data_IF_538340187052
#
_entry.id   IF_538340187052
#
_cell.length_a   1.000
_cell.length_b   1.000
_cell.length_c   1.000
_cell.angle_alpha   90.00
_cell.angle_beta   90.00
_cell.angle_gamma   90.00
#
_symmetry.space_group_name_H-M   'P 1'
#
loop_
_entity.id
_entity.type
_entity.pdbx_description
1 polymer ?
#
# COMPACT_ATOMS: atom_id res chain seq x y z
N UNK A 1 1.11 -6.28 3.85
CA UNK A 1 1.71 -4.95 4.31
C UNK A 1 0.55 -4.02 4.50
N UNK A 2 -0.18 -3.28 3.80
CA UNK A 2 -1.60 -2.12 3.93
C UNK A 2 -2.18 -3.07 5.22
N UNK A 3 -2.62 -4.27 5.08
CA UNK A 3 -4.09 -4.89 5.83
C UNK A 3 -3.52 -4.66 7.19
N UNK A 4 -2.27 -4.30 7.87
CA UNK A 4 -2.35 -4.08 9.32
C UNK A 4 -2.99 -2.45 9.32
N UNK A 5 -2.63 -1.67 8.72
CA UNK A 5 -3.18 -0.48 8.86
C UNK A 5 -4.61 -0.13 8.86
N UNK A 6 -5.19 -0.43 8.13
CA UNK A 6 -6.99 -0.44 8.24
C UNK A 6 -7.33 -1.28 9.69
N UNK A 7 -6.93 -2.05 10.12
CA UNK A 7 -6.81 -2.68 11.25
C UNK A 7 -6.12 -2.15 12.33
N UNK A 8 -5.77 -1.05 12.39
CA UNK A 8 -5.44 0.06 13.57
C UNK A 8 -6.49 0.84 13.72
N UNK A 9 -7.01 1.20 12.35
CA UNK A 9 -7.59 2.62 12.16
C UNK A 9 -9.53 2.05 12.73
N UNK A 10 -9.46 1.10 12.51
CA UNK A 10 -10.64 0.09 12.62
C UNK A 10 -11.01 -0.04 14.35
N UNK A 11 -9.66 -0.79 14.98
CA UNK A 11 -9.76 -0.70 16.43
C UNK A 11 -9.78 0.74 17.01
N UNK A 12 -9.47 1.74 16.83
CA UNK A 12 -9.76 3.43 16.69
C UNK A 12 -11.20 3.53 16.67
N UNK A 13 -11.99 3.30 15.86
CA UNK A 13 -12.68 3.71 15.22
C UNK A 13 -13.84 2.60 16.13
N UNK A 14 -13.82 1.39 16.93
CA UNK A 14 -14.64 0.65 17.73
C UNK A 14 -14.79 1.25 19.04
N UNK A 15 -13.23 1.98 19.36
CA UNK A 15 -13.29 3.11 20.53
C UNK A 15 -14.04 3.87 20.76
N UNK A 16 -14.56 4.31 19.90
CA UNK A 16 -15.40 5.76 19.41
C UNK A 16 -16.95 5.61 19.70
N UNK A 17 -16.78 4.49 18.07
CA UNK A 17 -18.33 4.27 18.09
C UNK A 17 -18.29 2.49 17.87
N UNK A 18 -20.09 2.18 18.27
CA UNK A 18 -20.52 0.67 17.76
C UNK A 18 -20.22 0.72 16.38
N UNK A 19 -18.96 0.12 15.90
CA UNK A 19 -19.06 -0.32 14.40
C UNK A 19 -19.32 -2.23 14.29
N UNK A 20 -19.99 -2.24 13.53
CA UNK A 20 -20.80 -3.41 13.34
C UNK A 20 -19.60 -4.26 12.12
N UNK A 21 -19.29 -5.63 12.41
CA UNK A 21 -18.75 -6.78 11.17
C UNK A 21 -19.39 -6.50 10.29
N UNK A 22 -20.64 -6.28 9.63
CA UNK A 22 -20.83 -6.36 8.65
C UNK A 22 -20.35 -4.72 7.87
N UNK A 23 -20.77 -3.74 8.81
CA UNK A 23 -20.19 -1.99 8.11
C UNK A 23 -18.82 -2.36 7.67
N UNK A 24 -18.33 -2.96 8.69
CA UNK A 24 -16.58 -2.93 8.38
C UNK A 24 -16.64 -3.60 7.22
N UNK A 25 -16.98 -5.06 6.86
CA UNK A 25 -16.65 -5.17 5.52
C UNK A 25 -17.24 -5.03 4.27
N UNK A 26 -18.29 -4.00 4.74
CA UNK A 26 -19.05 -3.23 2.98
C UNK A 26 -17.55 -2.42 3.40
N UNK A 27 -17.64 -1.44 3.88
CA UNK A 27 -16.48 -0.31 3.63
C UNK A 27 -15.08 -1.18 2.90
N UNK A 28 -14.30 -2.15 3.59
CA UNK A 28 -13.36 -2.65 3.33
C UNK A 28 -13.92 -3.19 1.76
N UNK A 29 -14.71 -3.62 1.03
CA UNK A 29 -14.87 -4.59 0.22
C UNK A 29 -14.95 -3.40 -1.19
N UNK A 30 -15.81 -2.43 -0.75
CA UNK A 30 -16.35 -1.48 -1.33
C UNK A 30 -14.90 -0.60 -1.66
N UNK A 31 -13.80 -0.65 -0.87
CA UNK A 31 -12.49 0.27 -1.23
C UNK A 31 -12.45 -0.56 -1.91
N UNK A 32 -11.91 -1.83 -1.47
CA UNK A 32 -10.99 -2.49 -2.48
C UNK A 32 -11.51 -2.77 -4.14
N UNK A 33 -12.58 -2.91 -4.01
CA UNK A 33 -13.71 -2.75 -5.29
C UNK A 33 -13.04 -1.77 -6.48
N UNK A 34 -13.42 -0.15 -5.50
CA UNK A 34 -12.60 1.03 -6.46
C UNK A 34 -11.39 1.19 -6.84
N UNK A 35 -10.67 0.76 -5.99
CA UNK A 35 -8.93 0.76 -5.69
C UNK A 35 -8.40 0.06 -7.10
N UNK A 36 -9.43 -1.78 -7.41
CA UNK A 36 -8.99 -2.99 -8.67
C UNK A 36 -9.97 -1.65 -9.53
N UNK A 37 -10.84 -0.89 -9.53
CA UNK A 37 -11.20 -0.37 -11.02
C UNK A 37 -10.35 0.87 -11.38
N UNK A 38 -10.03 1.68 -9.94
CA UNK A 38 -8.82 2.60 -10.24
C UNK A 38 -7.57 2.06 -10.94
N UNK A 39 -7.01 0.90 -10.50
CA UNK A 39 -6.04 -0.09 -11.09
C UNK A 39 -5.91 -0.01 -12.64
N UNK A 40 -7.17 -0.74 -13.19
CA UNK A 40 -7.39 -0.97 -14.43
C UNK A 40 -7.61 0.34 -15.39
N UNK A 41 -8.18 1.18 -14.85
CA UNK A 41 -8.59 2.58 -15.87
C UNK A 41 -6.42 3.13 -15.42
N UNK A 42 -5.99 3.21 -14.76
CA UNK A 42 -4.45 3.40 -14.74
C UNK A 42 -4.04 2.68 -15.77
N UNK A 43 -3.76 1.26 -15.76
CA UNK A 43 -2.74 0.67 -16.29
C UNK A 43 -3.44 0.68 -18.03
N UNK A 44 -4.97 0.55 -18.32
CA UNK A 44 -5.26 0.96 -19.62
C UNK A 44 -4.66 2.18 -19.91
N UNK A 45 -4.73 3.81 -19.77
CA UNK A 45 -4.24 4.69 -19.58
C UNK A 45 -3.00 4.79 -20.31
N UNK A 46 -1.73 3.83 -19.09
CA UNK A 46 -0.71 3.68 -18.96
C UNK A 46 -0.37 3.13 -20.70
N UNK A 47 -1.18 2.13 -21.08
CA UNK A 47 -1.14 0.91 -21.78
C UNK A 47 -1.82 2.14 -23.52
N UNK A 48 -2.34 2.60 -23.29
CA UNK A 48 -2.87 3.59 -24.60
C UNK A 48 -1.74 5.11 -24.63
N UNK A 49 -1.38 5.72 -23.87
CA UNK A 49 -0.91 6.31 -23.85
C UNK A 49 0.68 6.40 -24.29
N UNK A 50 1.34 5.67 -23.04
CA UNK A 50 2.83 5.58 -23.33
C UNK A 50 3.02 4.08 -23.82
N UNK A 51 2.44 3.19 -24.23
CA UNK A 51 2.99 2.45 -25.06
C UNK A 51 3.18 2.22 -26.13
N UNK A 52 3.89 2.97 -26.78
CA UNK A 52 4.72 2.41 -28.41
C UNK A 52 4.84 4.03 -28.81
N UNK A 53 4.81 4.94 -27.97
CA UNK A 53 4.92 6.50 -28.01
C UNK A 53 6.59 6.49 -27.91
N UNK A 54 7.23 5.84 -27.78
CA UNK A 54 8.68 5.67 -27.85
C UNK A 54 9.21 7.07 -26.28
N UNK A 55 8.19 7.48 -25.92
CA UNK A 55 8.64 7.90 -24.88
C UNK A 55 8.99 7.46 -23.28
N UNK A 56 10.29 7.37 -23.23
CA UNK A 56 10.75 7.16 -21.68
C UNK A 56 10.85 7.43 -20.80
N UNK A 57 9.96 6.82 -19.94
CA UNK A 57 9.65 7.06 -18.77
C UNK A 57 10.99 8.11 -17.62
N UNK A 58 10.92 9.42 -17.19
CA UNK A 58 11.89 10.24 -16.88
C UNK A 58 12.41 9.34 -15.34
N UNK A 59 13.43 8.90 -15.10
CA UNK A 59 14.14 7.61 -13.85
C UNK A 59 14.34 9.55 -12.56
N UNK A 60 13.76 10.55 -12.86
CA UNK A 60 13.98 11.87 -11.44
C UNK A 60 12.29 11.57 -11.20
N UNK A 61 12.11 11.89 -9.78
CA UNK A 61 11.03 12.35 -9.49
C UNK A 61 10.03 13.33 -9.94
N UNK A 62 10.80 14.53 -10.48
CA UNK A 62 10.45 15.85 -10.85
C UNK A 62 10.26 15.68 -12.44
N UNK A 63 10.86 14.86 -13.14
CA UNK A 63 10.67 14.74 -14.45
C UNK A 63 9.60 13.89 -14.99
N UNK A 64 9.19 12.77 -13.85
CA UNK A 64 8.49 11.79 -13.79
C UNK A 64 7.10 12.15 -13.57
N UNK A 65 6.68 13.62 -12.35
CA UNK A 65 5.86 14.20 -12.40
C UNK A 65 5.53 15.63 -12.97
N UNK A 66 6.38 16.01 -14.35
CA UNK A 66 6.07 16.67 -15.00
C UNK A 66 5.25 15.90 -16.35
N UNK A 67 5.78 14.77 -16.76
CA UNK A 67 5.30 13.63 -17.68
C UNK A 67 4.35 13.28 -17.05
N UNK A 68 3.70 12.91 -16.38
CA UNK A 68 2.28 12.78 -15.95
C UNK A 68 1.40 13.85 -15.86
N UNK A 69 1.79 14.94 -15.46
CA UNK A 69 0.63 16.27 -15.30
C UNK A 69 0.73 16.45 -16.82
N UNK A 70 1.76 16.37 -17.88
CA UNK A 70 2.11 17.14 -19.28
C UNK A 70 0.42 15.73 -20.56
N UNK A 71 0.72 14.71 -19.90
CA UNK A 71 0.15 13.90 -20.19
C UNK A 71 -1.55 14.04 -20.02
N UNK A 72 -2.00 14.11 -18.74
CA UNK A 72 -3.18 14.72 -18.47
C UNK A 72 -3.69 16.29 -19.23
N UNK A 73 -2.83 16.97 -19.21
CA UNK A 73 -2.91 18.26 -19.92
C UNK A 73 -3.10 18.41 -21.35
N UNK A 74 -2.08 17.59 -22.22
CA UNK A 74 -2.45 17.35 -23.44
C UNK A 74 -4.15 16.51 -24.00
N UNK A 75 -4.18 15.84 -22.87
CA UNK A 75 -6.04 15.00 -22.93
C UNK A 75 -7.21 15.93 -22.89
N UNK A 76 -6.98 16.97 -21.71
CA UNK A 76 -7.99 17.50 -21.24
C UNK A 76 -8.03 18.50 -21.88
N UNK A 77 -6.71 19.53 -21.74
CA UNK A 77 -6.27 20.88 -22.18
C UNK A 77 -5.68 21.42 -21.80
N UNK A 78 -5.28 22.23 -22.56
CA UNK A 78 -3.64 23.21 -21.50
C UNK A 78 -4.13 23.85 -20.18
N UNK A 79 -5.70 24.54 -20.21
CA UNK A 79 -6.44 25.08 -18.89
C UNK A 79 -6.29 24.31 -18.06
N UNK A 80 -6.56 22.65 -17.62
CA UNK A 80 -6.12 22.31 -16.88
C UNK A 80 -4.51 21.81 -16.30
N UNK A 81 -3.38 22.30 -16.76
CA UNK A 81 -2.34 21.78 -16.12
C UNK A 81 -2.37 22.21 -14.59
N UNK A 82 -3.04 23.76 -14.29
CA UNK A 82 -2.29 24.00 -13.05
C UNK A 82 -3.57 23.52 -11.86
N UNK A 83 -4.81 22.59 -12.36
CA UNK A 83 -5.48 22.14 -11.73
C UNK A 83 -4.96 20.79 -11.48
N UNK A 84 -4.53 20.09 -12.65
CA UNK A 84 -3.99 18.49 -12.90
C UNK A 84 -2.70 18.51 -11.64
N UNK A 85 -1.13 19.56 -11.85
CA UNK A 85 -0.67 19.95 -10.58
C UNK A 85 -1.04 20.21 -9.65
N UNK A 86 -2.11 21.43 -9.22
CA UNK A 86 -2.40 20.79 -7.76
C UNK A 86 -2.71 19.53 -7.00
N UNK A 87 -4.11 19.25 -7.64
CA UNK A 87 -4.54 17.73 -7.56
C UNK A 87 -3.87 16.56 -7.37
N UNK A 88 -2.59 16.28 -8.51
CA UNK A 88 -1.47 15.97 -8.04
C UNK A 88 -0.47 15.86 -6.75
N UNK A 89 -0.14 17.01 -6.37
CA UNK A 89 0.27 17.37 -5.38
C UNK A 89 -0.19 16.81 -4.17
N UNK A 90 -1.51 17.02 -3.95
CA UNK A 90 -2.60 16.97 -2.89
C UNK A 90 -2.67 15.25 -2.52
N UNK A 91 -2.60 14.85 -3.67
CA UNK A 91 -3.11 13.37 -3.59
C UNK A 91 -1.54 12.86 -3.05
N UNK A 92 -0.78 12.81 -3.98
CA UNK A 92 0.64 12.70 -3.19
C UNK A 92 1.19 13.00 -1.69
N UNK A 93 1.33 14.43 -1.70
CA UNK A 93 0.92 15.21 -0.04
C UNK A 93 0.21 14.37 1.08
N UNK A 94 -1.24 13.91 0.80
CA UNK A 94 -2.24 13.30 1.58
C UNK A 94 -2.10 11.85 1.60
N UNK A 95 -1.29 11.34 0.71
CA UNK A 95 -0.72 9.74 0.90
C UNK A 95 0.65 9.93 1.53
N UNK A 96 1.44 10.41 1.34
CA UNK A 96 2.35 10.19 2.13
C UNK A 96 2.00 10.57 3.50
N UNK A 97 1.44 11.49 3.96
CA UNK A 97 1.03 11.45 5.40
C UNK A 97 0.50 10.55 6.38
N UNK A 98 -0.52 9.63 5.68
CA UNK A 98 -1.33 8.94 5.76
C UNK A 98 -0.36 7.56 5.78
N UNK A 99 0.98 7.46 5.17
CA UNK A 99 1.29 6.83 4.79
C UNK A 99 2.72 6.60 6.57
N UNK A 100 3.08 7.57 6.68
CA UNK A 100 3.70 8.20 7.75
C UNK A 100 3.17 7.63 8.82
N UNK A 101 1.67 8.09 9.51
CA UNK A 101 1.07 8.17 10.36
C UNK A 101 1.19 6.61 10.56
N UNK A 102 0.08 6.18 9.56
CA UNK A 102 0.07 4.30 10.08
C UNK A 102 1.37 3.75 10.08
N UNK A 103 2.33 3.98 9.07
CA UNK A 103 3.61 3.21 9.96
C UNK A 103 4.20 3.32 11.00
N UNK A 104 4.17 4.46 11.16
CA UNK A 104 5.08 4.69 12.47
C UNK A 104 4.21 4.04 13.39
N UNK A 105 2.28 4.08 13.68
CA UNK A 105 2.14 3.38 15.01
C UNK A 105 2.03 1.79 14.52
N UNK A 106 2.36 1.38 13.84
CA UNK A 106 2.62 0.19 12.98
C UNK A 106 3.80 -0.50 13.83
N UNK A 107 4.75 0.13 13.39
CA UNK A 107 5.90 0.07 14.16
C UNK A 107 6.42 0.12 15.32
N UNK A 108 5.47 1.52 15.84
CA UNK A 108 5.41 1.52 17.37
C UNK A 108 4.93 0.10 17.82
N UNK A 109 3.55 0.14 17.51
CA UNK A 109 3.06 -1.51 18.32
C UNK A 109 3.76 -2.70 18.65
N UNK A 110 4.83 -2.80 17.20
CA UNK A 110 5.45 -4.35 16.91
C UNK A 110 6.79 -4.00 17.79
N UNK A 111 7.56 -2.86 17.91
CA UNK A 111 8.82 -2.67 19.00
C UNK A 111 7.66 -2.63 20.81
N UNK A 112 6.69 -2.15 21.03
CA UNK A 112 5.93 -2.28 22.28
C UNK A 112 5.68 -3.95 22.39
N UNK A 113 4.87 -4.51 21.59
CA UNK A 113 4.36 -6.25 21.53
C UNK A 113 6.04 -6.99 21.45
N UNK A 114 7.15 -6.80 20.82
CA UNK A 114 8.33 -7.47 21.24
C UNK A 114 8.78 -7.15 21.96
N UNK A 115 8.94 -5.49 22.82
CA UNK A 115 9.72 -5.91 24.32
C UNK A 115 8.72 -5.58 25.37
N UNK A 116 7.65 -6.14 25.33
CA UNK A 116 6.53 -6.21 26.39
C UNK A 116 6.56 -5.23 27.37
N UNK A 117 6.17 -3.75 26.26
CA UNK A 117 6.15 -2.38 27.10
C UNK A 117 4.49 -2.25 27.61
N UNK A 118 4.19 -1.53 28.13
CA UNK A 118 2.83 -1.10 28.46
C UNK A 118 2.06 0.03 27.50
N UNK A 119 0.60 -0.20 27.60
CA UNK A 119 -0.32 0.68 26.52
C UNK A 119 0.20 1.91 26.48
N UNK A 120 0.70 2.62 27.39
CA UNK A 120 1.35 3.90 27.69
C UNK A 120 2.20 4.57 27.11
N UNK A 121 3.69 3.76 27.01
CA UNK A 121 4.93 3.38 26.48
C UNK A 121 4.41 3.32 24.68
N UNK A 122 3.80 2.52 24.35
CA UNK A 122 2.99 2.35 22.86
C UNK A 122 2.92 4.14 22.11
N UNK A 123 2.31 5.08 23.33
CA UNK A 123 1.75 6.17 22.33
C UNK A 123 3.30 6.91 22.07
N UNK A 124 3.84 6.89 23.33
CA UNK A 124 5.38 7.69 23.11
C UNK A 124 6.10 7.27 22.35
N UNK A 125 6.34 6.15 21.92
CA UNK A 125 7.41 5.15 20.64
C UNK A 125 6.56 6.11 19.20
N UNK A 126 5.74 5.97 18.93
CA UNK A 126 5.41 6.93 17.61
C UNK A 126 5.92 7.97 17.26
N UNK A 127 6.07 9.11 17.91
CA UNK A 127 7.02 10.14 18.17
C UNK A 127 8.32 9.99 17.08
N UNK A 128 9.15 9.33 17.81
CA UNK A 128 11.02 8.60 17.37
C UNK A 128 10.21 7.87 16.70
N UNK A 129 9.16 7.41 16.02
CA UNK A 129 9.49 6.25 14.87
C UNK A 129 9.31 7.44 13.75
N UNK A 130 8.41 8.08 13.89
CA UNK A 130 7.71 8.80 13.02
C UNK A 130 9.11 10.02 12.75
N UNK A 131 9.92 10.46 13.45
CA UNK A 131 10.87 11.57 12.98
C UNK A 131 11.93 10.42 12.05
N UNK A 132 12.19 9.45 12.73
CA UNK A 132 13.22 8.29 12.10
C UNK A 132 12.95 8.00 10.66
N UNK A 133 11.52 7.81 10.67
CA UNK A 133 11.12 7.38 8.86
C UNK A 133 10.98 8.97 8.50
N UNK A 134 10.68 10.45 8.87
CA UNK A 134 11.21 11.14 8.30
C UNK A 134 12.26 11.79 7.89
N UNK A 135 13.29 11.35 8.93
CA UNK A 135 14.96 11.61 8.55
C UNK A 135 15.70 10.53 8.02
N UNK A 136 15.20 9.61 7.73
CA UNK A 136 15.61 8.75 7.13
C UNK A 136 14.87 8.23 5.45
N UNK A 137 13.83 8.91 5.23
CA UNK A 137 13.30 9.52 3.95
C UNK A 137 14.19 10.83 3.20
N UNK A 138 14.17 11.60 4.26
CA UNK A 138 14.94 12.96 3.44
C UNK A 138 16.55 12.88 2.92
N UNK A 139 16.81 11.59 4.06
CA UNK A 139 18.39 11.25 3.45
C UNK A 139 18.41 10.78 2.13
N UNK A 140 17.37 9.56 2.03
CA UNK A 140 17.21 9.24 0.64
C UNK A 140 17.00 9.43 -0.24
N UNK A 141 15.77 10.41 -0.16
CA UNK A 141 15.61 11.66 -0.96
C UNK A 141 16.93 12.37 -1.64
N UNK A 142 17.73 12.85 -0.79
CA UNK A 142 18.75 13.62 -0.75
C UNK A 142 20.03 13.36 -1.72
N UNK A 143 19.99 11.79 -1.32
CA UNK A 143 21.39 11.21 -2.30
C UNK A 143 20.54 10.36 -3.63
N UNK A 144 19.65 9.54 -3.27
CA UNK A 144 19.13 8.95 -4.78
C UNK A 144 18.18 9.61 -5.65
N UNK A 145 18.33 11.17 -5.56
CA UNK A 145 17.51 12.24 -6.26
C UNK A 145 17.29 11.27 -8.24
N UNK A 146 18.18 10.28 -8.45
CA UNK A 146 17.67 10.29 -9.64
C UNK A 146 17.73 8.62 -10.06
N UNK A 147 17.00 7.98 -8.94
CA UNK A 147 17.18 6.82 -8.75
C UNK A 147 15.44 6.23 -8.49
N UNK A 148 15.06 7.29 -8.63
CA UNK A 148 13.07 7.11 -8.84
C UNK A 148 12.91 5.43 -9.38
N UNK A 149 12.93 5.27 -10.04
CA UNK A 149 12.94 3.76 -10.79
C UNK A 149 12.90 2.31 -10.72
N UNK A 150 14.74 3.03 -10.10
CA UNK A 150 15.27 1.38 -9.41
C UNK A 150 14.37 1.42 -8.01
N UNK A 151 14.43 2.57 -7.03
CA UNK A 151 14.07 2.29 -6.34
C UNK A 151 12.69 2.16 -5.45
N UNK A 152 11.75 2.36 -6.86
CA UNK A 152 10.25 1.61 -7.23
C UNK A 152 10.48 0.29 -7.20
N UNK A 153 11.55 0.06 -8.40
CA UNK A 153 11.92 -1.62 -8.80
C UNK A 153 12.03 -2.31 -7.38
N UNK A 154 12.73 -1.93 -6.76
CA UNK A 154 13.53 -2.00 -5.18
C UNK A 154 12.27 -2.86 -4.27
N UNK A 155 11.23 -1.46 -4.14
CA UNK A 155 10.31 -1.78 -3.28
C UNK A 155 9.08 -2.32 -3.65
N UNK A 156 9.03 -2.24 -5.04
CA UNK A 156 7.95 -3.50 -5.13
C UNK A 156 8.54 -4.81 -5.40
N UNK A 157 10.09 -5.01 -5.70
CA UNK A 157 10.18 -6.12 -5.47
C UNK A 157 10.32 -7.19 -4.18
N UNK A 158 10.74 -6.29 -3.12
CA UNK A 158 10.22 -6.72 -1.68
C UNK A 158 9.03 -7.14 -1.89
N UNK A 159 7.47 -5.93 -1.30
CA UNK A 159 6.49 -5.58 -1.40
C UNK A 159 6.08 -7.44 -2.15
N UNK A 160 6.25 -7.38 -3.11
CA UNK A 160 5.82 -8.74 -3.87
C UNK A 160 6.50 -9.67 -2.87
N UNK A 161 7.93 -9.80 -2.69
CA UNK A 161 8.15 -11.69 -1.88
C UNK A 161 7.78 -11.59 -0.86
N UNK A 162 7.61 -10.24 0.02
CA UNK A 162 6.43 -10.33 1.77
C UNK A 162 5.44 -10.54 1.77
N UNK A 163 4.84 -10.34 0.31
CA UNK A 163 2.96 -10.30 0.41
C UNK A 163 2.44 -11.65 0.70
N UNK A 164 3.13 -12.97 -0.10
CA UNK A 164 2.41 -14.39 0.31
C UNK A 164 2.70 -14.40 1.58
N UNK A 165 3.87 -14.48 2.58
CA UNK A 165 4.10 -14.75 3.63
C UNK A 165 2.89 -13.66 4.81
N UNK A 166 2.66 -12.38 4.86
CA UNK A 166 1.38 -11.85 5.47
C UNK A 166 0.43 -12.36 4.78
N UNK A 167 -0.24 -12.86 3.66
CA UNK A 167 -1.18 -13.18 3.31
C UNK A 167 -1.43 -14.78 4.12
N UNK A 168 -0.43 -15.86 4.09
CA UNK A 168 -0.18 -16.74 4.90
C UNK A 168 -0.89 -16.55 6.33
N UNK A 169 0.05 -15.82 6.92
CA UNK A 169 0.23 -15.45 8.26
C UNK A 169 -1.51 -14.96 8.71
N UNK A 170 -1.83 -13.61 8.04
CA UNK A 170 -3.38 -13.40 8.32
C UNK A 170 -4.09 -14.86 8.46
N UNK A 171 -4.42 -15.73 6.88
CA UNK A 171 -4.70 -17.41 6.72
C UNK A 171 -5.16 -17.45 7.97
N UNK A 172 -3.91 -18.05 8.55
CA UNK A 172 -3.60 -19.03 9.63
C UNK A 172 -3.98 -18.18 10.81
N UNK A 173 -3.97 -16.94 10.95
CA UNK A 173 -4.52 -15.81 12.24
C UNK A 173 -6.46 -16.04 12.27
N UNK A 174 -6.63 -16.03 10.99
CA UNK A 174 -8.18 -16.08 10.90
C UNK A 174 -8.77 -17.39 11.13
N UNK A 175 -7.74 -18.29 10.25
CA UNK A 175 -8.26 -20.16 10.62
C UNK A 175 -8.03 -20.59 12.24
N UNK A 176 -7.09 -19.99 13.04
CA UNK A 176 -7.03 -20.21 14.37
C UNK A 176 -7.53 -20.11 15.33
N UNK A 177 -7.79 -18.48 15.17
CA UNK A 177 -8.80 -17.74 16.30
C UNK A 177 -10.11 -18.20 16.81
N UNK A 178 -10.38 -18.02 17.81
CA UNK A 178 -11.51 -18.45 18.22
C UNK A 178 -12.41 -17.36 18.42
N UNK A 179 -12.29 -17.17 16.84
CA UNK A 179 -13.50 -16.03 16.08
C UNK A 179 -15.13 -16.35 16.94
N UNK A 180 -15.49 -15.43 17.63
CA UNK A 180 -16.93 -15.68 17.51
C UNK A 180 -17.86 -16.65 16.76
N UNK A 181 -18.67 -17.36 16.58
CA UNK A 181 -19.33 -17.95 15.20
C UNK A 181 -19.88 -17.35 14.26
N UNK A 182 -20.37 -15.99 14.32
CA UNK A 182 -21.11 -15.32 13.77
C UNK A 182 -20.02 -14.50 12.74
N UNK A 183 -18.19 -14.22 13.39
CA UNK A 183 -17.33 -14.32 12.42
C UNK A 183 -16.54 -15.36 11.35
N UNK A 184 -17.04 -16.46 11.87
CA UNK A 184 -16.18 -17.47 11.19
C UNK A 184 -16.38 -17.21 9.85
N UNK A 185 -15.10 -17.46 8.85
CA UNK A 185 -14.93 -17.05 7.52
C UNK A 185 -16.12 -18.50 6.97
N UNK A 186 -17.25 -18.51 5.77
CA UNK A 186 -17.75 -19.04 5.17
C UNK A 186 -16.85 -20.37 4.59
N UNK A 187 -17.17 -21.06 4.02
CA UNK A 187 -16.39 -22.56 3.09
C UNK A 187 -16.01 -21.58 2.04
N UNK A 188 -16.83 -20.94 1.40
CA UNK A 188 -16.61 -20.13 -0.26
C UNK A 188 -15.59 -19.39 0.03
N UNK A 189 -15.51 -18.94 1.48
CA UNK A 189 -14.18 -17.77 1.61
C UNK A 189 -12.96 -18.66 1.56
N UNK A 190 -12.68 -19.64 2.55
CA UNK A 190 -12.08 -20.34 2.92
C UNK A 190 -11.25 -20.99 1.80
N UNK A 191 -12.32 -21.49 0.89
CA UNK A 191 -11.60 -21.92 -0.49
C UNK A 191 -10.83 -20.73 -0.91
N UNK A 192 -11.41 -20.05 -1.49
CA UNK A 192 -11.30 -18.55 -2.25
C UNK A 192 -9.67 -18.58 -1.73
N UNK A 193 -9.64 -17.89 -0.22
CA UNK A 193 -8.09 -17.18 0.45
C UNK A 193 -7.47 -18.97 0.21
N UNK A 194 -7.72 -20.47 0.13
CA UNK A 194 -6.22 -21.10 -0.32
C UNK A 194 -5.78 -20.68 -1.79
N UNK A 195 -6.60 -21.14 -2.47
CA UNK A 195 -6.94 -20.58 -4.40
C UNK A 195 -5.76 -18.97 -4.17
N UNK A 196 -5.81 -18.38 -3.91
CA UNK A 196 -5.49 -16.79 -3.58
C UNK A 196 -4.16 -17.21 -2.85
N UNK A 197 -3.55 -18.02 -1.86
CA UNK A 197 -2.60 -17.91 -1.62
C UNK A 197 -1.57 -19.31 -2.31
N UNK A 198 -2.08 -19.94 -2.93
CA UNK A 198 -1.62 -20.88 -4.10
C UNK A 198 -0.87 -19.97 -4.96
N UNK A 199 -1.93 -19.00 -5.65
CA UNK A 199 -2.14 -17.88 -6.73
C UNK A 199 -0.26 -17.20 -6.13
N UNK A 200 -0.71 -16.74 -5.36
CA UNK A 200 0.41 -15.85 -4.68
C UNK A 200 1.94 -16.55 -4.49
N UNK A 201 2.00 -17.72 -3.89
CA UNK A 201 3.11 -18.37 -3.81
C UNK A 201 3.75 -18.72 -5.06
N UNK A 202 2.44 -19.49 -5.67
CA UNK A 202 3.00 -20.30 -7.65
C UNK A 202 3.78 -18.89 -8.20
N UNK A 203 2.87 -18.15 -7.84
CA UNK A 203 3.70 -16.35 -8.83
C UNK A 203 4.95 -16.19 -8.08
N UNK A 204 5.17 -15.81 -7.15
CA UNK A 204 6.54 -15.69 -6.15
C UNK A 204 7.08 -16.68 -6.83
N UNK A 205 7.08 -17.76 -7.11
CA UNK A 205 8.51 -19.03 -7.38
C UNK A 205 8.65 -18.77 -8.46
N UNK A 206 7.91 -18.63 -9.77
CA UNK A 206 8.09 -18.01 -11.45
C UNK A 206 8.60 -16.45 -11.14
N UNK A 207 8.45 -15.86 -10.58
CA UNK A 207 9.25 -14.39 -10.41
C UNK A 207 10.68 -14.59 -10.04
N UNK A 208 10.80 -15.50 -9.20
CA UNK A 208 12.10 -15.67 -8.81
C UNK A 208 13.10 -16.34 -9.34
N UNK A 209 12.37 -17.52 -10.02
CA UNK A 209 12.80 -18.20 -11.05
C UNK A 209 13.33 -17.38 -12.48
N UNK A 210 12.40 -16.39 -12.96
CA UNK A 210 12.65 -16.04 -14.07
C UNK A 210 13.86 -14.96 -13.82
N UNK A 211 13.45 -13.92 -12.37
CA UNK A 211 14.42 -12.99 -12.25
C UNK A 211 15.99 -13.70 -12.27
N UNK A 212 16.01 -14.70 -11.93
CA UNK A 212 17.61 -15.60 -11.23
C UNK A 212 18.18 -16.48 -12.60
N UNK A 213 17.51 -16.83 -13.61
CA UNK A 213 17.77 -17.78 -14.50
C UNK A 213 17.45 -17.13 -16.01
N UNK A 214 17.24 -16.00 -15.98
CA UNK A 214 16.64 -15.06 -17.21
C UNK A 214 17.61 -13.76 -17.40
#
# INVERSE_FOLDING_TARGET
EISSIPSFWLKRQCSSQAVTPKTALFDFNLGYAVTVLLALLFLGLGALILYGSGTELSTSGIGFSHQLISMYSSTIGQWAHWLIALVAFLCIFGSALTVYDGYARVVAEAIALLFNKQKAARNTLVTPVLLFMAVASFIIVLFFKSALLAMLGFAMTLAFVTTPMFAWLNHKLVASTQLHHDASPNVVVRMLSYIGLAYLFGFLIVFVWWKWFS
#
